data_IF_114561807988
#
_entry.id   IF_114561807988
#
_cell.length_a   1.000
_cell.length_b   1.000
_cell.length_c   1.000
_cell.angle_alpha   90.00
_cell.angle_beta   90.00
_cell.angle_gamma   90.00
#
_symmetry.space_group_name_H-M   'P 1'
#
loop_
_entity.id
_entity.type
_entity.pdbx_description
1 polymer ?
#
# COMPACT_ATOMS: atom_id res chain seq x y z
N UNK A 1 12.78 -25.60 -21.03
CA UNK A 1 13.77 -26.67 -21.63
C UNK A 1 12.83 -27.92 -22.66
N UNK A 2 13.04 -28.64 -24.00
CA UNK A 2 12.09 -29.05 -24.38
C UNK A 2 12.82 -30.39 -25.05
N UNK A 3 11.78 -31.23 -24.92
CA UNK A 3 12.10 -32.86 -25.42
C UNK A 3 11.60 -33.00 -26.51
N UNK A 4 12.31 -34.00 -27.40
CA UNK A 4 11.68 -34.73 -28.69
C UNK A 4 11.80 -36.04 -28.32
N UNK A 5 10.56 -36.39 -28.48
CA UNK A 5 9.87 -37.43 -28.15
C UNK A 5 9.77 -38.62 -29.48
N UNK A 6 9.94 -39.71 -29.53
CA UNK A 6 9.04 -40.81 -30.59
C UNK A 6 7.77 -41.08 -30.67
N UNK A 7 6.96 -40.55 -31.74
CA UNK A 7 5.77 -40.60 -31.96
C UNK A 7 4.99 -41.96 -32.03
N UNK A 8 6.29 -42.48 -32.38
CA UNK A 8 6.10 -44.55 -32.74
C UNK A 8 7.18 -45.17 -32.97
N UNK A 9 7.11 -46.27 -32.82
CA UNK A 9 8.55 -46.53 -32.87
C UNK A 9 9.31 -45.86 -34.32
N UNK A 10 10.71 -46.01 -34.17
CA UNK A 10 11.59 -45.39 -35.12
C UNK A 10 12.42 -46.34 -35.71
N UNK A 11 12.37 -46.86 -37.04
CA UNK A 11 13.20 -48.03 -37.27
C UNK A 11 14.55 -47.92 -38.43
N UNK A 12 15.27 -48.45 -38.21
CA UNK A 12 16.65 -47.79 -38.94
C UNK A 12 16.57 -48.47 -40.66
N UNK A 13 16.47 -47.37 -41.16
CA UNK A 13 15.88 -47.93 -42.98
C UNK A 13 17.09 -49.15 -43.09
N UNK A 14 18.32 -49.46 -43.16
CA UNK A 14 19.00 -50.48 -43.19
C UNK A 14 18.02 -52.07 -43.21
N UNK A 15 17.24 -52.22 -42.60
CA UNK A 15 16.19 -53.29 -42.16
C UNK A 15 17.00 -54.36 -40.98
N UNK A 16 18.02 -54.23 -40.76
CA UNK A 16 18.95 -54.98 -39.79
C UNK A 16 18.90 -54.60 -38.52
N UNK A 17 19.11 -53.04 -38.39
CA UNK A 17 19.54 -52.33 -37.12
C UNK A 17 18.33 -52.74 -35.83
N UNK A 18 17.18 -53.07 -36.72
CA UNK A 18 15.29 -52.58 -35.89
C UNK A 18 15.34 -51.15 -35.55
N UNK A 19 14.53 -51.21 -34.24
CA UNK A 19 14.41 -50.21 -33.65
C UNK A 19 15.22 -48.85 -32.90
N UNK A 20 15.10 -48.23 -33.06
CA UNK A 20 16.40 -46.71 -32.73
C UNK A 20 15.50 -46.45 -31.45
N UNK A 21 14.41 -45.81 -31.36
CA UNK A 21 13.39 -45.18 -31.11
C UNK A 21 12.25 -45.80 -30.42
N UNK A 22 11.82 -46.02 -29.52
CA UNK A 22 10.46 -46.99 -29.30
C UNK A 22 9.49 -45.61 -28.95
N UNK A 23 8.82 -45.86 -29.12
CA UNK A 23 7.60 -44.96 -29.18
C UNK A 23 7.40 -44.17 -27.88
N UNK A 24 7.09 -42.65 -27.44
CA UNK A 24 7.20 -42.05 -26.41
C UNK A 24 8.63 -42.06 -25.24
N UNK A 25 10.00 -42.56 -26.06
CA UNK A 25 11.21 -42.40 -25.94
C UNK A 25 11.56 -41.48 -25.94
N UNK A 26 12.65 -40.59 -25.69
CA UNK A 26 13.42 -39.23 -25.42
C UNK A 26 14.30 -39.30 -26.48
N UNK A 27 14.21 -38.69 -27.35
CA UNK A 27 14.88 -38.99 -28.93
C UNK A 27 16.38 -37.74 -28.69
N UNK A 28 15.98 -36.68 -27.97
CA UNK A 28 16.98 -35.64 -27.83
C UNK A 28 16.17 -34.35 -26.94
N UNK A 29 17.02 -33.90 -26.03
CA UNK A 29 16.57 -32.43 -25.04
C UNK A 29 17.28 -31.17 -25.43
N UNK A 30 16.75 -29.74 -25.17
CA UNK A 30 17.93 -29.06 -25.28
C UNK A 30 16.87 -27.62 -24.21
N UNK A 31 17.80 -26.94 -24.55
CA UNK A 31 16.72 -25.34 -23.50
C UNK A 31 17.28 -24.36 -24.93
N UNK A 32 16.39 -23.45 -24.56
CA UNK A 32 15.79 -22.17 -25.69
C UNK A 32 17.14 -21.42 -25.66
N UNK A 33 18.16 -21.03 -26.87
CA UNK A 33 18.84 -20.07 -26.42
C UNK A 33 18.44 -18.66 -26.69
N UNK A 34 18.90 -17.43 -26.16
CA UNK A 34 18.95 -16.22 -25.99
C UNK A 34 18.00 -15.74 -26.95
N UNK A 35 18.30 -16.27 -28.54
CA UNK A 35 17.79 -15.60 -29.66
C UNK A 35 16.13 -16.56 -30.12
N UNK A 36 15.73 -17.07 -28.46
CA UNK A 36 14.41 -17.70 -28.52
C UNK A 36 14.22 -19.13 -29.44
N UNK A 37 15.56 -19.55 -30.13
CA UNK A 37 15.22 -20.52 -30.96
C UNK A 37 15.95 -22.05 -30.16
N UNK A 38 15.34 -23.20 -30.31
CA UNK A 38 15.99 -24.52 -30.26
C UNK A 38 16.31 -25.39 -31.29
N UNK A 39 17.44 -25.59 -31.87
CA UNK A 39 17.75 -26.96 -33.01
C UNK A 39 17.60 -28.47 -32.33
N UNK A 40 17.08 -29.00 -32.82
CA UNK A 40 17.21 -30.33 -33.03
C UNK A 40 18.11 -30.86 -34.39
N UNK A 41 18.82 -31.40 -34.19
CA UNK A 41 19.80 -31.94 -35.68
C UNK A 41 20.14 -33.48 -35.53
N UNK A 42 20.82 -34.06 -36.98
CA UNK A 42 20.57 -35.42 -37.10
C UNK A 42 19.98 -36.04 -36.80
N UNK A 43 18.63 -36.02 -36.79
CA UNK A 43 17.57 -36.83 -36.57
C UNK A 43 16.96 -38.17 -37.42
N UNK A 44 16.57 -39.29 -37.25
CA UNK A 44 16.46 -39.85 -38.13
C UNK A 44 14.59 -39.62 -38.93
N UNK A 45 13.96 -40.01 -39.96
CA UNK A 45 12.96 -39.59 -40.62
C UNK A 45 12.07 -40.66 -39.41
N UNK A 46 10.88 -39.97 -39.10
CA UNK A 46 9.74 -40.70 -38.51
C UNK A 46 8.66 -39.32 -37.59
N UNK A 47 7.50 -40.19 -37.33
CA UNK A 47 7.09 -39.11 -36.40
C UNK A 47 7.65 -38.81 -35.03
N UNK A 48 7.52 -37.48 -34.63
CA UNK A 48 7.96 -37.25 -33.34
C UNK A 48 6.97 -36.11 -32.69
N UNK A 49 7.41 -35.79 -31.57
CA UNK A 49 6.55 -34.82 -30.64
C UNK A 49 7.71 -33.80 -30.15
N UNK A 50 7.26 -32.74 -30.26
CA UNK A 50 8.06 -32.03 -28.94
C UNK A 50 7.40 -31.35 -27.77
N UNK A 51 7.65 -31.84 -26.73
CA UNK A 51 6.90 -31.10 -25.39
C UNK A 51 7.77 -30.81 -24.00
N UNK A 52 7.68 -29.63 -23.25
CA UNK A 52 7.90 -28.92 -22.27
C UNK A 52 8.11 -29.55 -21.25
N UNK A 53 9.37 -29.49 -20.81
CA UNK A 53 10.19 -30.12 -19.83
C UNK A 53 10.18 -29.51 -18.70
N UNK A 54 10.54 -28.51 -18.73
CA UNK A 54 10.87 -26.99 -17.90
C UNK A 54 10.59 -25.66 -18.63
N UNK A 55 9.76 -24.92 -17.77
CA UNK A 55 9.33 -24.04 -18.40
C UNK A 55 10.30 -23.21 -17.93
N UNK A 56 10.85 -21.96 -18.09
CA UNK A 56 11.60 -20.87 -17.70
C UNK A 56 10.87 -19.83 -16.37
N UNK A 57 11.62 -19.42 -15.79
CA UNK A 57 11.27 -19.02 -14.31
C UNK A 57 9.55 -17.73 -14.78
N UNK A 58 8.80 -17.91 -13.89
CA UNK A 58 7.28 -16.86 -14.45
C UNK A 58 6.70 -17.19 -15.36
N UNK A 59 6.59 -18.34 -16.01
CA UNK A 59 6.38 -19.25 -17.21
C UNK A 59 5.26 -20.43 -16.19
N UNK A 60 3.92 -20.71 -16.67
CA UNK A 60 3.28 -21.67 -16.28
C UNK A 60 4.33 -23.01 -17.79
N UNK A 61 4.59 -24.08 -16.97
CA UNK A 61 4.09 -25.48 -17.91
C UNK A 61 3.34 -25.77 -19.02
N UNK A 62 3.67 -25.58 -20.58
CA UNK A 62 3.05 -26.13 -21.39
C UNK A 62 2.76 -27.73 -21.96
N UNK A 63 1.65 -28.25 -21.65
CA UNK A 63 1.51 -29.89 -21.52
C UNK A 63 1.36 -30.12 -22.95
N UNK A 64 1.02 -29.28 -23.79
CA UNK A 64 0.73 -29.61 -25.41
C UNK A 64 1.87 -30.24 -25.79
N UNK A 65 1.73 -31.10 -26.58
CA UNK A 65 2.61 -32.08 -27.25
C UNK A 65 2.32 -32.00 -29.17
N UNK A 66 3.84 -31.34 -29.15
CA UNK A 66 3.69 -30.72 -30.76
C UNK A 66 4.13 -31.56 -31.97
N UNK A 67 3.50 -31.82 -32.83
CA UNK A 67 3.36 -33.57 -33.81
C UNK A 67 4.83 -32.69 -34.94
N UNK A 68 5.83 -33.14 -35.27
CA UNK A 68 6.43 -33.15 -36.17
C UNK A 68 6.86 -34.49 -36.95
N UNK A 69 6.40 -34.33 -38.19
CA UNK A 69 6.67 -35.28 -39.18
C UNK A 69 8.00 -34.90 -39.79
N UNK A 70 9.06 -36.21 -39.58
CA UNK A 70 10.27 -35.51 -40.87
C UNK A 70 10.08 -36.81 -41.36
N UNK A 71 9.07 -36.87 -42.74
CA UNK A 71 8.68 -37.82 -43.54
C UNK A 71 10.00 -37.71 -44.75
N UNK A 72 10.14 -39.24 -45.71
CA UNK A 72 11.10 -38.97 -47.09
C UNK A 72 10.45 -38.55 -47.64
N UNK A 73 11.06 -37.03 -48.51
CA UNK A 73 10.68 -36.50 -49.52
C UNK A 73 11.23 -36.81 -50.98
N UNK A 74 11.92 -37.53 -50.99
CA UNK A 74 12.48 -38.08 -52.29
C UNK A 74 14.03 -38.37 -52.28
N UNK A 75 14.76 -38.62 -53.33
CA UNK A 75 15.55 -38.63 -53.48
C UNK A 75 16.79 -37.40 -53.71
N UNK A 76 15.87 -36.60 -54.34
CA UNK A 76 16.59 -34.94 -54.52
C UNK A 76 16.67 -34.19 -53.63
N UNK A 77 15.58 -34.44 -52.01
CA UNK A 77 16.02 -34.00 -51.05
C UNK A 77 17.39 -34.87 -50.02
N UNK A 78 17.90 -33.70 -49.89
CA UNK A 78 19.40 -34.16 -49.18
C UNK A 78 18.89 -33.94 -47.38
N UNK A 79 18.31 -33.20 -47.14
CA UNK A 79 17.71 -32.87 -45.65
C UNK A 79 16.46 -32.07 -45.95
N UNK A 80 15.90 -32.88 -44.69
CA UNK A 80 14.34 -32.27 -44.00
C UNK A 80 14.19 -31.70 -43.01
N UNK A 81 13.54 -30.29 -43.00
CA UNK A 81 13.71 -29.33 -41.83
C UNK A 81 12.06 -29.00 -41.55
N UNK A 82 11.75 -29.35 -40.38
CA UNK A 82 10.65 -28.98 -39.98
C UNK A 82 10.99 -27.55 -39.21
N UNK A 83 9.60 -26.23 -38.76
CA UNK A 83 10.05 -25.10 -38.21
C UNK A 83 8.38 -25.38 -36.89
N UNK A 84 8.87 -25.29 -35.36
CA UNK A 84 7.66 -25.25 -34.58
C UNK A 84 7.41 -24.09 -34.25
N UNK A 85 6.76 -23.25 -33.84
CA UNK A 85 6.32 -22.12 -32.81
C UNK A 85 6.01 -22.67 -31.75
N UNK A 86 6.13 -22.49 -30.94
CA UNK A 86 5.41 -22.45 -29.34
C UNK A 86 5.36 -21.21 -28.66
N UNK A 87 4.23 -21.13 -27.91
CA UNK A 87 3.70 -19.90 -27.10
C UNK A 87 3.87 -20.38 -25.68
N UNK A 88 4.56 -19.54 -25.28
CA UNK A 88 5.12 -19.39 -23.00
C UNK A 88 3.70 -18.29 -22.75
N UNK A 89 3.05 -18.83 -21.35
CA UNK A 89 2.16 -18.65 -20.72
C UNK A 89 2.67 -18.13 -19.90
N UNK A 90 2.64 -16.82 -19.49
CA UNK A 90 3.20 -15.84 -18.44
C UNK A 90 2.17 -16.40 -16.77
N UNK A 91 3.21 -16.75 -15.96
CA UNK A 91 2.08 -16.82 -14.94
C UNK A 91 1.49 -15.42 -14.11
N UNK A 92 0.61 -15.91 -13.57
CA UNK A 92 -0.51 -14.87 -13.23
C UNK A 92 -1.59 -15.24 -11.83
N UNK A 93 -1.72 -14.28 -10.85
CA UNK A 93 -2.81 -13.92 -9.46
C UNK A 93 -3.04 -12.58 -9.57
N UNK A 94 -4.34 -12.52 -8.93
CA UNK A 94 -4.92 -11.85 -8.39
C UNK A 94 -4.30 -11.66 -6.92
N UNK A 95 -4.26 -10.33 -6.15
CA UNK A 95 -4.23 -10.13 -4.47
C UNK A 95 -5.38 -9.40 -4.15
N UNK A 96 -6.00 -9.79 -3.11
CA UNK A 96 -7.09 -9.14 -2.51
C UNK A 96 -6.27 -8.61 -0.53
N UNK A 97 -7.18 -7.75 -0.48
CA UNK A 97 -6.79 -6.80 0.88
C UNK A 97 -8.42 -6.39 1.60
N UNK A 98 -8.16 -6.62 2.70
CA UNK A 98 -9.10 -6.09 3.72
C UNK A 98 -8.92 -4.62 4.34
N UNK A 99 -9.14 -3.40 4.52
CA UNK A 99 -8.68 -2.25 5.50
C UNK A 99 -9.08 -2.19 6.56
N UNK A 100 -9.17 -2.31 7.39
CA UNK A 100 -9.58 -1.97 8.64
C UNK A 100 -8.84 -1.14 10.04
N UNK A 101 -9.71 -0.29 10.72
CA UNK A 101 -9.58 0.69 11.36
C UNK A 101 -9.10 0.26 12.77
N UNK A 102 -8.13 0.08 13.21
CA UNK A 102 -7.78 0.04 14.63
C UNK A 102 -7.93 1.33 16.09
N UNK A 103 -9.58 1.07 16.88
CA UNK A 103 -9.69 2.28 17.57
C UNK A 103 -9.07 2.69 18.91
N UNK A 104 -7.85 2.16 19.05
CA UNK A 104 -6.98 2.45 19.74
C UNK A 104 -7.53 1.52 21.51
N UNK A 105 -8.28 1.16 21.66
CA UNK A 105 -8.79 0.32 21.98
C UNK A 105 -8.53 -0.99 22.12
N UNK A 106 -8.13 -1.64 21.27
CA UNK A 106 -8.10 -3.01 20.37
C UNK A 106 -9.29 -3.60 20.57
N UNK A 107 -10.79 -3.42 20.36
CA UNK A 107 -12.01 -3.85 21.35
C UNK A 107 -12.69 -3.49 19.93
N UNK A 108 -12.69 -3.03 19.25
CA UNK A 108 -13.53 -2.50 17.84
C UNK A 108 -12.88 -1.70 16.58
N UNK A 109 -12.51 -3.13 16.04
CA UNK A 109 -12.01 -3.25 14.55
C UNK A 109 -13.43 -2.82 13.12
N UNK A 110 -13.30 -1.53 12.94
CA UNK A 110 -14.21 -1.16 11.82
C UNK A 110 -13.60 -1.44 10.05
N UNK A 111 -14.26 -1.28 9.75
CA UNK A 111 -14.21 -1.83 7.79
C UNK A 111 -13.92 -0.41 7.51
N UNK A 112 -12.86 -0.42 6.22
CA UNK A 112 -12.77 0.53 5.77
C UNK A 112 -13.08 1.13 4.45
N UNK A 113 -13.84 2.15 4.48
CA UNK A 113 -14.15 2.16 2.82
C UNK A 113 -13.56 3.20 2.16
N UNK A 114 -13.31 3.27 1.47
CA UNK A 114 -12.90 4.61 0.62
C UNK A 114 -11.24 4.74 0.16
N UNK A 115 -10.74 3.42 0.77
CA UNK A 115 -9.39 3.64 1.02
C UNK A 115 -8.81 3.19 -0.76
N UNK A 116 -7.68 4.01 -0.84
CA UNK A 116 -7.38 3.38 -2.22
C UNK A 116 -5.66 3.07 -2.49
N UNK A 117 -5.64 2.39 -3.36
CA UNK A 117 -4.33 1.33 -3.52
C UNK A 117 -3.70 1.62 -5.13
N UNK A 118 -2.45 2.38 -5.31
CA UNK A 118 -1.65 2.02 -6.41
C UNK A 118 -0.96 0.97 -6.32
N UNK A 119 -0.75 0.47 -7.93
CA UNK A 119 -0.01 -1.05 -7.30
C UNK A 119 0.87 -0.63 -8.58
N UNK A 120 2.60 -0.71 -8.62
CA UNK A 120 3.77 -0.35 -9.16
C UNK A 120 4.52 -1.33 -9.48
N UNK A 121 4.91 -2.05 -10.26
CA UNK A 121 5.95 -3.33 -10.74
C UNK A 121 6.97 -2.22 -10.07
N UNK A 122 8.12 -3.13 -8.93
CA UNK A 122 9.19 -2.84 -8.56
C UNK A 122 10.57 -2.92 -9.89
N UNK A 123 10.28 -3.40 -10.74
CA UNK A 123 11.58 -3.44 -11.77
C UNK A 123 11.53 -2.62 -12.48
N UNK A 124 10.31 -1.54 -13.19
CA UNK A 124 9.90 -0.66 -13.83
C UNK A 124 9.92 0.58 -12.68
N UNK A 125 10.37 0.38 -11.74
CA UNK A 125 10.69 1.86 -10.72
C UNK A 125 11.78 2.97 -11.30
N UNK A 126 11.43 3.88 -11.56
CA UNK A 126 12.53 4.76 -12.14
C UNK A 126 13.83 4.82 -11.10
N UNK A 127 14.23 4.66 -10.05
CA UNK A 127 15.20 4.45 -9.22
C UNK A 127 15.82 3.15 -9.25
N UNK A 128 14.77 2.19 -9.90
CA UNK A 128 15.35 0.91 -9.36
C UNK A 128 16.02 0.70 -10.95
N UNK A 129 15.19 0.91 -11.74
CA UNK A 129 15.79 1.26 -13.37
C UNK A 129 16.90 1.53 -13.53
N UNK A 130 17.36 2.65 -12.84
CA UNK A 130 18.00 3.38 -12.86
C UNK A 130 19.18 2.71 -11.71
N UNK A 131 19.21 1.92 -11.04
CA UNK A 131 20.01 1.55 -10.15
C UNK A 131 20.14 2.69 -9.21
N UNK A 132 19.49 3.64 -8.72
CA UNK A 132 19.82 4.29 -7.73
C UNK A 132 18.86 3.75 -6.26
N UNK A 133 18.14 3.18 -6.47
CA UNK A 133 17.68 2.60 -5.31
C UNK A 133 17.68 0.84 -5.71
N UNK A 134 18.33 -0.06 -4.75
CA UNK A 134 18.80 -0.93 -4.73
C UNK A 134 18.12 -2.01 -2.97
N UNK A 135 18.10 -2.92 -3.11
CA UNK A 135 17.77 -4.19 -2.04
C UNK A 135 18.47 -4.12 -0.92
N UNK A 136 18.33 -3.21 0.29
CA UNK A 136 19.05 -2.95 1.28
C UNK A 136 19.87 -4.47 1.82
N UNK A 137 19.39 -4.99 1.95
CA UNK A 137 20.10 -6.56 2.48
C UNK A 137 20.75 -7.22 1.26
N UNK A 138 20.64 -6.33 -0.10
CA UNK A 138 21.43 -7.30 -1.07
C UNK A 138 21.08 -7.99 -1.52
N UNK A 139 20.34 -8.33 -1.56
CA UNK A 139 19.13 -9.55 -2.69
C UNK A 139 18.31 -9.32 -2.94
N UNK A 140 16.97 -8.99 -1.94
CA UNK A 140 15.94 -8.65 -2.50
C UNK A 140 14.89 -8.08 -1.79
N UNK A 141 14.14 -6.70 -2.57
CA UNK A 141 13.45 -5.88 -2.22
C UNK A 141 12.83 -6.07 -1.14
N UNK A 142 12.65 -5.22 0.08
CA UNK A 142 11.62 -5.72 1.23
C UNK A 142 10.62 -4.01 1.11
N UNK A 143 9.50 -4.33 2.13
CA UNK A 143 8.58 -3.03 2.27
C UNK A 143 9.44 -1.87 2.37
N UNK A 144 10.72 -1.97 3.76
CA UNK A 144 11.42 -0.82 3.90
C UNK A 144 12.03 -0.08 3.23
N UNK A 145 12.20 -0.59 2.08
CA UNK A 145 13.25 -0.26 0.34
C UNK A 145 12.50 0.95 0.37
N UNK A 146 10.87 0.86 0.20
CA UNK A 146 9.89 1.85 -0.05
C UNK A 146 9.39 2.71 0.84
N UNK A 147 9.85 2.66 2.38
CA UNK A 147 9.47 3.42 2.98
C UNK A 147 9.88 5.30 2.55
N UNK A 148 9.11 5.88 2.36
CA UNK A 148 9.07 7.51 1.99
C UNK A 148 9.37 7.68 0.46
N UNK A 149 9.31 6.12 0.08
CA UNK A 149 9.47 6.65 -1.53
C UNK A 149 7.70 7.43 -2.17
N UNK A 150 8.99 8.63 -3.49
CA UNK A 150 7.88 9.18 -3.96
C UNK A 150 7.13 8.71 -5.18
N UNK A 151 6.23 8.10 -5.36
CA UNK A 151 5.36 7.56 -6.13
C UNK A 151 4.47 8.60 -7.09
N UNK A 152 4.81 9.83 -6.60
CA UNK A 152 3.86 10.60 -7.81
C UNK A 152 4.14 10.46 -9.03
N UNK A 153 5.19 10.14 -8.83
CA UNK A 153 5.99 10.15 -10.79
C UNK A 153 5.92 8.97 -11.48
N UNK A 154 5.93 7.60 -11.27
CA UNK A 154 5.55 6.45 -11.40
C UNK A 154 4.34 6.29 -11.70
N UNK A 155 4.87 5.40 -13.20
CA UNK A 155 3.56 4.62 -13.73
C UNK A 155 3.17 3.25 -13.17
N UNK A 156 1.95 3.52 -13.02
CA UNK A 156 1.30 2.23 -12.44
C UNK A 156 1.57 1.12 -13.03
N UNK A 157 1.24 -0.14 -12.37
CA UNK A 157 1.46 -1.64 -12.99
C UNK A 157 0.78 -1.64 -14.39
N UNK A 158 0.63 -2.93 -15.35
CA UNK A 158 -0.06 -3.06 -15.97
C UNK A 158 -0.55 -4.40 -16.41
N UNK A 159 -1.78 -4.71 -16.56
CA UNK A 159 -2.37 -6.08 -16.41
C UNK A 159 -2.24 -6.33 -18.47
N UNK A 160 -2.75 -7.81 -18.57
CA UNK A 160 -2.72 -7.84 -20.07
C UNK A 160 -4.24 -8.48 -20.12
N UNK A 161 -5.05 -8.19 -20.95
CA UNK A 161 -6.43 -8.22 -21.37
C UNK A 161 -6.47 -8.77 -22.62
N UNK A 162 -7.12 -9.67 -23.46
CA UNK A 162 -6.90 -9.82 -24.86
C UNK A 162 -5.62 -9.51 -25.46
N UNK A 163 -4.46 -10.05 -24.91
CA UNK A 163 -2.56 -9.51 -24.86
C UNK A 163 -2.56 -8.04 -24.89
N UNK A 164 -3.44 -7.38 -24.38
CA UNK A 164 -3.49 -5.82 -24.51
C UNK A 164 -3.00 -5.38 -23.48
N UNK A 165 -1.88 -4.71 -23.01
CA UNK A 165 -1.15 -4.00 -21.48
C UNK A 165 -2.54 -2.82 -21.42
N UNK A 166 -3.32 -3.08 -20.44
CA UNK A 166 -4.55 -1.96 -19.66
C UNK A 166 -4.05 -1.61 -18.29
N UNK A 167 -3.55 -0.51 -18.10
CA UNK A 167 -3.51 -0.32 -16.68
C UNK A 167 -4.40 -0.86 -15.54
N UNK A 168 -3.47 -0.66 -14.27
CA UNK A 168 -4.21 -1.88 -13.07
C UNK A 168 -5.09 -0.93 -13.10
N UNK A 169 -6.15 -0.31 -12.50
CA UNK A 169 -6.66 0.55 -11.79
C UNK A 169 -6.27 1.03 -10.29
N UNK A 170 -6.72 1.88 -9.41
CA UNK A 170 -6.57 2.51 -7.98
C UNK A 170 -7.78 1.41 -7.35
N UNK A 171 -7.08 0.62 -6.43
CA UNK A 171 -7.74 -0.62 -6.32
C UNK A 171 -8.67 0.31 -5.16
N UNK A 172 -9.69 0.37 -4.64
CA UNK A 172 -10.93 1.38 -3.99
C UNK A 172 -11.00 0.17 -2.74
N UNK A 173 -11.49 0.13 -1.38
CA UNK A 173 -12.37 -0.19 -0.77
C UNK A 173 -13.17 -0.33 -0.54
N UNK A 174 -14.00 -1.47 -0.56
CA UNK A 174 -15.77 -1.15 -0.74
C UNK A 174 -15.99 -1.34 1.04
N UNK A 175 -16.86 -0.83 1.14
CA UNK A 175 -18.06 -0.89 2.65
C UNK A 175 -17.79 -2.69 3.78
N UNK A 176 -17.21 -2.98 3.24
CA UNK A 176 -16.22 -4.77 4.09
C UNK A 176 -15.19 -3.57 3.98
N UNK A 177 -14.43 -2.51 3.80
CA UNK A 177 -13.05 -2.91 3.63
C UNK A 177 -12.10 -3.60 2.42
N UNK A 178 -13.22 -4.18 1.76
CA UNK A 178 -12.38 -5.37 1.09
C UNK A 178 -12.00 -4.71 -0.35
N UNK A 179 -10.50 -4.98 -1.01
CA UNK A 179 -10.31 -4.45 -2.65
C UNK A 179 -10.10 -5.63 -2.81
N UNK A 180 -10.23 -5.71 -4.74
CA UNK A 180 -9.17 -6.86 -5.43
C UNK A 180 -8.76 -6.66 -6.43
N UNK A 181 -7.24 -6.81 -6.72
CA UNK A 181 -6.57 -6.55 -7.90
C UNK A 181 -7.24 -7.08 -8.72
N UNK A 182 -7.16 -6.66 -10.23
CA UNK A 182 -6.79 -7.31 -11.81
C UNK A 182 -5.74 -8.54 -11.60
N UNK A 183 -5.87 -9.91 -12.25
CA UNK A 183 -4.67 -10.82 -12.47
C UNK A 183 -3.31 -9.86 -12.97
N UNK A 184 -2.15 -9.67 -12.11
CA UNK A 184 -1.31 -9.53 -12.27
C UNK A 184 -0.28 -10.82 -12.91
N UNK A 185 0.59 -10.21 -13.76
CA UNK A 185 1.44 -11.24 -14.18
C UNK A 185 2.87 -11.78 -13.34
N UNK A 186 3.71 -12.42 -13.42
CA UNK A 186 4.82 -12.22 -12.67
C UNK A 186 5.80 -11.96 -12.33
N UNK A 187 5.84 -11.11 -10.97
CA UNK A 187 6.66 -10.14 -10.49
C UNK A 187 6.73 -9.84 -9.16
N UNK A 188 7.51 -8.96 -8.92
CA UNK A 188 7.49 -8.12 -7.37
C UNK A 188 6.80 -6.56 -7.91
N UNK A 189 5.85 -6.64 -6.97
CA UNK A 189 5.07 -4.92 -7.01
C UNK A 189 5.29 -4.73 -5.52
N UNK A 190 5.08 -3.14 -5.34
CA UNK A 190 5.03 -2.80 -4.31
C UNK A 190 3.99 -1.99 -4.71
N UNK A 191 2.94 -1.87 -3.02
CA UNK A 191 1.42 -1.31 -3.37
C UNK A 191 1.62 -0.15 -2.19
N UNK A 192 1.10 0.86 -2.60
CA UNK A 192 0.99 2.25 -2.21
C UNK A 192 -0.40 2.83 -1.79
N UNK A 193 -0.76 2.85 -0.42
CA UNK A 193 -2.02 3.68 -0.27
C UNK A 193 -1.83 5.09 -0.16
N UNK A 194 -2.59 5.52 -2.04
CA UNK A 194 -2.55 6.23 -2.28
C UNK A 194 -3.66 7.26 -2.36
N UNK A 195 -4.95 6.86 -1.56
CA UNK A 195 -6.36 7.81 -1.10
C UNK A 195 -6.00 7.19 0.06
N UNK A 196 -6.06 7.88 0.86
CA UNK A 196 -6.00 7.45 2.64
C UNK A 196 -7.58 8.47 3.16
N UNK A 197 -8.16 7.75 3.92
CA UNK A 197 -9.39 7.77 4.30
C UNK A 197 -9.33 9.25 5.38
N UNK A 198 -10.22 10.23 5.70
CA UNK A 198 -10.77 11.35 6.23
C UNK A 198 -10.21 10.74 8.19
N UNK A 199 -9.32 11.13 8.82
CA UNK A 199 -8.89 10.67 10.09
C UNK A 199 -7.84 9.66 10.20
N UNK A 200 -7.52 8.93 8.94
CA UNK A 200 -6.78 8.14 9.51
C UNK A 200 -5.45 8.17 8.73
N UNK A 201 -4.16 7.80 9.23
CA UNK A 201 -2.87 8.21 8.44
C UNK A 201 -2.43 6.39 7.57
N UNK A 202 -1.85 7.33 6.43
CA UNK A 202 -1.45 5.76 5.35
C UNK A 202 -0.65 5.36 5.92
N UNK A 203 -0.92 3.78 5.44
CA UNK A 203 0.07 2.79 5.94
C UNK A 203 1.17 2.98 5.20
N UNK A 204 2.20 2.55 5.68
CA UNK A 204 3.50 2.00 4.99
C UNK A 204 3.43 1.15 3.82
N UNK A 205 4.27 1.52 2.55
CA UNK A 205 4.27 0.39 1.21
C UNK A 205 3.97 -1.19 1.78
N UNK A 206 3.70 -1.83 0.76
CA UNK A 206 4.29 -3.21 1.04
C UNK A 206 3.96 -3.38 0.25
N UNK A 207 4.58 -4.97 -0.14
CA UNK A 207 4.95 -5.45 -1.18
C UNK A 207 4.15 -7.13 -1.38
N UNK A 208 3.84 -7.21 -2.84
CA UNK A 208 3.02 -8.24 -3.43
C UNK A 208 3.96 -9.25 -4.47
N UNK A 209 3.95 -10.41 -4.08
CA UNK A 209 4.96 -11.33 -5.23
C UNK A 209 3.90 -12.17 -5.71
N UNK A 210 4.12 -12.10 -7.21
CA UNK A 210 3.27 -13.02 -8.46
C UNK A 210 4.33 -14.33 -8.54
N UNK A 211 4.20 -15.51 -7.80
CA UNK A 211 5.20 -16.13 -8.26
C UNK A 211 4.55 -17.82 -8.70
N UNK A 212 2.97 -17.77 -8.59
CA UNK A 212 2.19 -18.89 -8.81
C UNK A 212 1.23 -18.75 -9.79
N UNK A 213 0.97 -19.07 -10.91
CA UNK A 213 -0.20 -19.13 -11.41
C UNK A 213 -1.28 -19.64 -10.92
N UNK A 214 -2.09 -18.99 -10.00
CA UNK A 214 -3.82 -18.83 -9.65
C UNK A 214 -4.98 -18.39 -10.24
N UNK A 215 -6.09 -18.78 -10.62
CA UNK A 215 -7.33 -17.97 -10.69
C UNK A 215 -7.86 -17.69 -9.17
N UNK A 216 -7.30 -18.10 -8.02
CA UNK A 216 -8.01 -17.73 -6.49
C UNK A 216 -6.53 -16.64 -6.32
N UNK A 217 -7.32 -15.48 -5.70
CA UNK A 217 -6.62 -14.63 -5.75
C UNK A 217 -5.48 -15.39 -3.95
N UNK A 218 -4.36 -14.51 -4.08
CA UNK A 218 -3.55 -14.38 -2.85
C UNK A 218 -4.27 -14.05 -1.84
N UNK A 219 -4.30 -14.87 -0.62
CA UNK A 219 -4.54 -15.03 0.81
C UNK A 219 -4.27 -13.58 1.38
N UNK A 220 -5.29 -13.54 2.18
CA UNK A 220 -6.25 -11.91 2.61
C UNK A 220 -4.93 -11.23 3.18
N UNK A 221 -4.88 -10.12 2.75
CA UNK A 221 -3.89 -9.37 3.54
C UNK A 221 -4.97 -8.42 4.83
N UNK A 222 -4.29 -8.29 5.67
CA UNK A 222 -5.23 -7.59 6.85
C UNK A 222 -4.70 -6.19 7.17
N UNK A 223 -4.59 -5.42 6.66
CA UNK A 223 -3.95 -3.97 7.17
C UNK A 223 -5.00 -2.79 7.85
N UNK A 224 -4.08 -2.65 9.61
CA UNK A 224 -4.77 -1.78 10.63
C UNK A 224 -4.52 -0.05 10.31
N UNK A 225 -5.24 0.68 9.83
CA UNK A 225 -5.05 1.89 10.08
C UNK A 225 -5.26 2.59 11.56
N UNK A 226 -4.21 3.23 11.89
CA UNK A 226 -4.21 4.00 13.11
C UNK A 226 -4.73 5.67 12.88
N UNK A 227 -5.41 5.97 13.87
CA UNK A 227 -6.42 6.92 13.80
C UNK A 227 -5.38 8.13 13.95
N UNK A 228 -5.72 9.44 13.07
CA UNK A 228 -4.41 10.26 13.11
C UNK A 228 -4.91 11.30 14.42
N UNK A 229 -3.35 11.23 15.22
CA UNK A 229 -3.45 11.94 16.67
C UNK A 229 -2.65 13.30 15.80
N UNK A 230 -3.09 14.28 17.39
CA UNK A 230 -2.27 15.47 17.66
C UNK A 230 -2.05 15.91 18.74
N UNK A 231 -1.53 16.87 18.94
CA UNK A 231 -0.84 17.22 20.23
C UNK A 231 -1.53 19.05 19.86
N UNK A 232 -2.68 19.31 20.98
CA UNK A 232 -3.14 21.01 20.57
C UNK A 232 -2.12 21.49 21.44
N UNK A 233 -1.92 22.62 20.98
CA UNK A 233 -1.40 24.19 21.30
C UNK A 233 -2.40 24.89 22.12
N UNK A 234 -2.20 25.89 23.32
CA UNK A 234 -3.12 26.76 23.73
C UNK A 234 -2.55 27.96 23.95
N UNK A 235 -2.54 29.07 23.54
CA UNK A 235 -1.59 30.32 23.69
C UNK A 235 -3.05 30.96 23.94
N UNK A 236 -2.48 31.41 25.32
CA UNK A 236 -3.71 33.03 25.86
C UNK A 236 -2.87 34.06 25.51
N UNK A 237 -3.91 34.54 25.10
CA UNK A 237 -3.42 36.45 24.32
C UNK A 237 -4.41 37.13 24.97
N UNK A 238 -3.90 38.36 25.46
CA UNK A 238 -4.62 39.66 26.03
C UNK A 238 -5.53 39.75 24.92
N UNK A 239 -6.70 40.88 25.23
CA UNK A 239 -7.89 40.72 24.10
C UNK A 239 -7.61 42.05 23.61
N UNK A 240 -6.87 42.89 24.53
CA UNK A 240 -6.95 44.41 24.28
C UNK A 240 -5.75 44.40 23.32
N UNK A 241 -4.43 43.79 23.56
CA UNK A 241 -2.90 43.64 22.80
C UNK A 241 -2.74 43.04 21.93
N UNK A 242 -3.47 41.95 21.76
CA UNK A 242 -3.29 40.57 21.08
C UNK A 242 -1.92 40.03 21.12
N UNK A 243 -1.53 40.38 22.42
CA UNK A 243 0.21 39.89 22.78
C UNK A 243 -0.03 38.67 23.33
N UNK A 244 0.43 37.45 23.60
CA UNK A 244 0.41 36.09 24.44
C UNK A 244 0.89 36.83 25.81
N UNK A 245 0.04 36.37 26.46
CA UNK A 245 -0.05 36.71 28.27
C UNK A 245 1.21 35.46 28.65
N UNK A 246 2.43 36.16 29.01
CA UNK A 246 3.57 35.19 29.43
C UNK A 246 2.82 35.64 31.04
N UNK A 247 2.30 34.39 31.49
CA UNK A 247 2.59 34.18 32.79
C UNK A 247 1.73 32.53 32.82
N UNK A 248 2.39 31.94 33.60
CA UNK A 248 2.08 30.29 34.00
C UNK A 248 0.79 30.19 34.54
N UNK A 249 -0.37 29.25 34.76
CA UNK A 249 -1.35 28.84 35.57
C UNK A 249 -2.79 29.44 35.17
N UNK A 250 -2.86 29.87 33.63
CA UNK A 250 -4.38 29.49 32.91
C UNK A 250 -4.64 28.12 33.19
N UNK A 251 -5.59 28.18 33.58
CA UNK A 251 -5.96 26.61 33.48
C UNK A 251 -7.28 26.08 32.38
N UNK A 252 -7.30 25.23 31.54
CA UNK A 252 -7.97 25.04 30.93
C UNK A 252 -8.73 23.91 30.49
N UNK A 253 -10.15 23.00 30.60
CA UNK A 253 -10.51 22.04 30.39
C UNK A 253 -10.40 21.81 28.90
N UNK A 254 -10.47 20.32 28.64
CA UNK A 254 -11.12 20.20 26.93
C UNK A 254 -12.18 19.08 27.21
N UNK A 255 -13.47 19.17 26.54
CA UNK A 255 -14.55 18.34 26.39
C UNK A 255 -14.39 18.00 25.11
N UNK A 256 -14.71 16.69 24.94
CA UNK A 256 -15.01 16.01 23.92
C UNK A 256 -16.18 16.09 23.57
N UNK A 257 -17.02 16.49 22.33
CA UNK A 257 -18.17 17.00 21.98
C UNK A 257 -18.79 15.74 21.07
N UNK A 258 -17.96 14.53 20.48
CA UNK A 258 -18.41 13.25 20.28
C UNK A 258 -18.61 12.38 21.16
N UNK A 259 -18.02 12.06 21.98
CA UNK A 259 -17.95 11.35 23.36
C UNK A 259 -18.58 11.94 24.56
N UNK A 260 -19.10 13.32 24.34
CA UNK A 260 -19.53 13.84 25.49
C UNK A 260 -19.20 13.24 26.92
N UNK A 261 -17.56 13.99 27.23
CA UNK A 261 -17.06 13.93 28.19
C UNK A 261 -15.44 15.03 27.87
N UNK A 262 -14.91 14.82 29.42
CA UNK A 262 -14.14 15.77 29.16
C UNK A 262 -12.72 14.81 29.38
N UNK A 263 -11.55 15.28 28.69
CA UNK A 263 -10.28 14.56 28.68
C UNK A 263 -9.47 14.37 29.32
N UNK A 264 -9.20 13.46 29.80
CA UNK A 264 -8.06 12.92 30.84
C UNK A 264 -7.17 12.66 30.43
N UNK A 265 -5.75 13.02 30.39
CA UNK A 265 -4.49 12.95 30.15
C UNK A 265 -3.19 12.45 31.33
N UNK A 266 -2.68 11.28 31.31
CA UNK A 266 -1.74 11.21 31.98
C UNK A 266 -0.22 12.01 31.70
N UNK A 267 0.01 12.52 32.68
CA UNK A 267 1.50 13.09 33.09
C UNK A 267 2.36 12.21 33.58
N UNK A 268 3.75 11.95 33.32
CA UNK A 268 5.03 10.87 34.37
C UNK A 268 5.51 11.95 34.93
N UNK A 269 5.76 13.57 34.77
CA UNK A 269 6.68 13.93 35.79
C UNK A 269 6.01 15.33 36.22
N UNK A 270 6.38 15.60 37.11
CA UNK A 270 7.10 14.70 38.07
C UNK A 270 7.14 13.49 38.88
N UNK A 271 5.64 13.01 39.05
CA UNK A 271 5.07 12.04 39.30
C UNK A 271 3.89 11.56 38.22
N UNK A 272 3.61 10.09 38.45
CA UNK A 272 2.47 9.88 37.36
C UNK A 272 0.91 9.89 37.42
N UNK A 273 0.27 11.16 37.31
CA UNK A 273 -0.93 11.38 37.56
C UNK A 273 -1.65 12.13 36.54
N UNK A 274 -2.68 11.43 36.52
CA UNK A 274 -4.08 11.38 35.24
C UNK A 274 -4.39 13.41 35.94
N UNK A 275 -4.45 13.89 35.02
CA UNK A 275 -5.44 15.29 34.98
C UNK A 275 -6.40 15.57 33.67
N UNK A 276 -7.31 16.14 34.27
CA UNK A 276 -8.21 16.68 33.63
C UNK A 276 -8.43 18.32 33.21
N UNK A 277 -7.57 18.86 34.00
CA UNK A 277 -7.09 20.26 34.02
C UNK A 277 -5.51 20.64 33.39
N UNK A 278 -5.40 21.83 32.00
CA UNK A 278 -4.72 22.06 31.58
C UNK A 278 -3.67 23.42 31.95
N UNK A 279 -2.78 23.04 32.05
CA UNK A 279 -2.68 24.83 32.99
C UNK A 279 -1.29 25.24 31.42
N UNK A 280 -1.04 26.64 31.64
CA UNK A 280 -0.39 27.35 30.90
C UNK A 280 1.09 27.38 31.38
N UNK A 281 2.16 27.46 30.62
CA UNK A 281 3.60 27.63 31.12
C UNK A 281 3.85 28.93 31.40
N UNK A 282 5.15 29.05 31.69
CA UNK A 282 5.60 31.00 32.36
C UNK A 282 5.54 31.86 30.44
N UNK A 283 5.72 31.26 29.64
CA UNK A 283 5.68 31.59 28.57
C UNK A 283 4.05 32.09 27.68
N UNK A 284 3.03 30.91 28.56
CA UNK A 284 1.58 31.55 28.02
C UNK A 284 0.71 30.61 27.09
N UNK A 285 1.56 29.49 27.14
CA UNK A 285 0.97 28.68 26.43
C UNK A 285 0.74 27.24 27.12
N UNK A 286 0.43 26.17 26.45
CA UNK A 286 0.59 24.85 26.89
C UNK A 286 0.18 23.57 25.69
N UNK A 287 0.60 22.96 25.75
CA UNK A 287 0.83 21.58 24.98
C UNK A 287 0.18 20.49 25.71
N UNK A 288 -0.86 19.80 25.26
CA UNK A 288 -1.28 18.85 25.67
C UNK A 288 0.20 17.38 26.40
N UNK A 289 -0.53 17.28 27.09
CA UNK A 289 0.76 16.14 27.44
C UNK A 289 0.55 14.64 26.37
N UNK A 290 -0.72 14.06 25.80
CA UNK A 290 -0.58 12.78 25.32
C UNK A 290 -1.55 13.61 23.72
N UNK A 291 -1.34 12.69 23.03
CA UNK A 291 -2.21 13.00 21.46
C UNK A 291 -3.49 12.89 21.53
N UNK A 292 -4.44 13.80 20.58
CA UNK A 292 -5.61 13.84 20.62
C UNK A 292 -5.93 13.40 19.63
N UNK A 293 -7.08 12.83 19.15
CA UNK A 293 -8.02 12.10 18.42
C UNK A 293 -8.57 13.07 17.19
N UNK A 294 -8.47 12.97 16.27
CA UNK A 294 -9.83 13.68 15.49
C UNK A 294 -11.35 14.11 16.01
N UNK A 295 -11.40 14.86 16.37
CA UNK A 295 -13.05 15.32 16.82
C UNK A 295 -13.28 16.46 16.90
N UNK A 296 -14.27 17.08 17.10
CA UNK A 296 -15.19 18.15 17.97
C UNK A 296 -14.98 18.28 19.34
N UNK A 297 -13.61 19.25 19.42
CA UNK A 297 -13.65 19.57 21.07
C UNK A 297 -13.96 21.22 21.72
N UNK A 298 -14.57 21.10 22.80
CA UNK A 298 -14.75 22.39 23.47
C UNK A 298 -13.92 22.98 24.54
N UNK A 299 -13.36 24.12 24.33
CA UNK A 299 -12.08 24.53 25.31
C UNK A 299 -12.32 25.47 26.43
N UNK A 300 -12.71 24.85 27.64
CA UNK A 300 -13.41 25.88 28.62
C UNK A 300 -12.41 26.39 29.12
N UNK A 301 -11.99 27.97 29.60
CA UNK A 301 -10.85 28.62 30.47
C UNK A 301 -11.70 28.27 31.53
N UNK A 302 -11.39 27.38 32.33
CA UNK A 302 -11.62 27.72 34.04
C UNK A 302 -11.07 28.27 34.58
N UNK A 303 -9.73 29.28 34.76
CA UNK A 303 -9.23 29.60 35.62
C UNK A 303 -7.76 30.60 34.70
N UNK A 304 -8.48 32.00 34.84
CA UNK A 304 -7.47 32.94 34.35
C UNK A 304 -6.23 33.10 35.46
N UNK A 305 -5.30 34.03 34.87
CA UNK A 305 -4.12 34.41 35.22
C UNK A 305 -4.65 35.48 36.10
N UNK A 306 -3.14 35.78 36.91
CA UNK A 306 -3.82 36.98 37.84
C UNK A 306 -3.88 38.22 37.01
N UNK A 307 -4.68 38.89 37.61
CA UNK A 307 -4.86 40.26 36.58
C UNK A 307 -5.56 40.23 35.42
N UNK A 308 -5.93 38.87 34.81
CA UNK A 308 -7.19 38.81 33.75
C UNK A 308 -8.49 38.38 34.04
N UNK A 309 -9.67 38.58 33.28
CA UNK A 309 -10.52 38.04 33.66
C UNK A 309 -10.87 36.93 32.86
N UNK A 310 -11.69 35.77 33.53
CA UNK A 310 -11.82 34.45 32.85
C UNK A 310 -12.94 34.94 31.60
N UNK A 311 -12.58 33.97 30.70
CA UNK A 311 -12.90 34.15 29.43
C UNK A 311 -14.17 33.67 29.68
N UNK A 312 -15.98 34.03 29.03
CA UNK A 312 -16.99 33.75 29.38
C UNK A 312 -17.77 34.19 30.53
N UNK A 313 -16.82 34.97 31.34
CA UNK A 313 -17.43 35.66 32.48
C UNK A 313 -17.98 37.09 32.28
N UNK A 314 -19.15 37.06 32.38
CA UNK A 314 -19.51 38.58 32.48
C UNK A 314 -19.31 39.51 33.62
N UNK A 315 -18.23 40.82 33.57
CA UNK A 315 -18.26 41.48 34.41
C UNK A 315 -19.36 42.14 33.96
N UNK A 316 -20.27 42.35 35.16
CA UNK A 316 -21.38 43.30 35.13
C UNK A 316 -20.91 45.05 34.90
N UNK A 317 -19.57 45.07 34.40
CA UNK A 317 -18.74 46.53 34.56
C UNK A 317 -18.46 46.77 33.05
N UNK A 318 -18.94 46.28 32.32
CA UNK A 318 -18.78 46.24 30.89
C UNK A 318 -20.14 46.04 29.75
N UNK A 319 -20.84 46.48 30.29
CA UNK A 319 -21.96 46.87 29.14
C UNK A 319 -21.56 47.10 27.99
N UNK A 320 -21.49 46.04 26.82
CA UNK A 320 -21.48 46.51 26.06
C UNK A 320 -19.87 46.06 24.88
N UNK A 321 -19.02 45.72 25.45
CA UNK A 321 -18.02 45.34 24.48
C UNK A 321 -17.76 43.89 25.20
N UNK A 322 -17.89 43.34 23.65
CA UNK A 322 -17.71 41.55 24.13
C UNK A 322 -16.32 41.33 23.80
N UNK A 323 -15.92 41.06 25.06
CA UNK A 323 -14.26 40.73 25.29
C UNK A 323 -13.74 39.32 24.98
N UNK A 324 -14.19 39.18 23.61
CA UNK A 324 -13.04 38.19 23.23
C UNK A 324 -11.80 37.92 23.19
N UNK A 325 -11.60 36.98 23.81
CA UNK A 325 -10.27 36.80 24.09
C UNK A 325 -9.48 35.55 23.38
N UNK A 326 -9.57 35.76 22.03
CA UNK A 326 -8.79 35.22 21.40
C UNK A 326 -7.87 33.95 21.74
N UNK A 327 -8.76 32.84 21.50
CA UNK A 327 -7.45 31.24 21.50
C UNK A 327 -7.23 31.30 20.36
N UNK A 328 -5.63 31.44 20.18
CA UNK A 328 -5.22 31.24 18.91
C UNK A 328 -5.04 29.81 18.94
N UNK A 329 -5.82 29.11 17.99
CA UNK A 329 -5.89 27.69 17.36
C UNK A 329 -4.96 27.51 16.56
N UNK A 330 -3.66 27.59 16.18
CA UNK A 330 -2.87 27.65 15.01
C UNK A 330 -3.02 26.65 14.30
N UNK A 331 -4.11 26.63 12.85
CA UNK A 331 -4.29 26.03 12.16
C UNK A 331 -5.52 26.50 11.35
N UNK A 332 -5.84 25.79 10.65
CA UNK A 332 -6.89 26.20 9.26
C UNK A 332 -8.21 25.12 9.91
N UNK A 333 -8.79 24.72 11.70
CA UNK A 333 -9.67 24.51 11.79
C UNK A 333 -11.11 25.65 12.12
N UNK A 334 -12.52 24.55 11.40
CA UNK A 334 -13.25 25.71 11.75
C UNK A 334 -13.07 25.81 13.62
N UNK A 335 -13.91 26.92 13.90
CA UNK A 335 -14.23 27.13 15.35
C UNK A 335 -15.40 27.64 15.41
N UNK A 336 -16.27 27.74 16.49
CA UNK A 336 -17.16 28.21 17.08
C UNK A 336 -16.81 29.01 17.91
N UNK A 337 -17.63 30.35 18.47
CA UNK A 337 -16.77 30.99 19.59
C UNK A 337 -18.22 31.02 20.31
N UNK A 338 -18.42 30.72 21.61
CA UNK A 338 -19.32 30.58 22.24
C UNK A 338 -19.01 30.96 23.66
N UNK A 339 -18.76 32.28 23.95
CA UNK A 339 -18.28 33.20 24.99
C UNK A 339 -18.69 32.84 26.52
N UNK A 340 -20.00 32.30 26.45
CA UNK A 340 -20.43 31.21 27.83
C UNK A 340 -19.62 30.10 27.87
N UNK A 341 -19.67 29.55 26.85
CA UNK A 341 -19.09 27.51 27.01
C UNK A 341 -17.93 27.20 26.83
N UNK A 342 -17.31 28.13 26.15
CA UNK A 342 -15.54 28.13 25.69
C UNK A 342 -15.36 28.36 24.05
N UNK A 343 -14.36 27.71 23.40
CA UNK A 343 -14.16 27.79 21.83
C UNK A 343 -14.39 26.53 21.44
N UNK A 344 -15.44 26.21 20.79
CA UNK A 344 -15.53 25.11 20.04
C UNK A 344 -14.50 24.86 18.76
N UNK A 345 -13.56 23.80 18.80
CA UNK A 345 -12.80 23.35 17.38
C UNK A 345 -12.84 22.08 16.93
N UNK A 346 -13.24 21.96 15.38
CA UNK A 346 -13.46 20.44 14.60
C UNK A 346 -12.04 20.58 14.31
N UNK A 347 -11.48 19.22 14.60
CA UNK A 347 -9.82 18.91 13.93
C UNK A 347 -10.03 17.92 13.29
N UNK A 348 -9.65 17.79 12.05
CA UNK A 348 -9.59 16.35 11.12
C UNK A 348 -8.01 16.74 10.69
N UNK A 349 -7.66 15.62 10.30
CA UNK A 349 -6.73 14.93 9.43
C UNK A 349 -5.90 15.97 8.53
N UNK A 350 -6.97 16.83 7.78
CA UNK A 350 -6.87 17.89 6.86
C UNK A 350 -6.24 19.36 7.38
N UNK A 351 -7.22 19.25 8.78
CA UNK A 351 -6.69 20.52 9.47
C UNK A 351 -5.72 20.53 10.74
N UNK A 352 -5.04 19.32 11.01
CA UNK A 352 -4.28 18.74 12.45
C UNK A 352 -2.61 18.89 11.28
N UNK A 353 -2.65 18.94 10.03
CA UNK A 353 -0.80 18.94 9.39
C UNK A 353 -1.12 20.75 9.53
N UNK A 354 -1.58 21.68 9.28
CA UNK A 354 -1.70 22.97 9.54
C UNK A 354 -0.95 23.61 10.89
N UNK A 355 -0.90 22.92 11.97
CA UNK A 355 -1.00 23.39 13.52
C UNK A 355 0.90 23.15 13.86
N UNK A 356 1.09 24.00 13.31
CA UNK A 356 2.73 23.96 14.03
C UNK A 356 2.89 24.88 15.18
#
# INVERSE_FOLDING_TARGET
MYGLYAREDIVHPDGKTGVLFKKDSLIAQGVIKEDGTLDFSELYLGKMYVKEITPPEGYTVDPTEYEVDLAYEGQEVAEVTRDLTVQEQVKKQAFQLIKISEDGDQTETDLVEGAGFKVYLVSSLSKVESGELQPSNGEQFTAEDFRGYDFSKEEGAVTYVDGKAVPVPELITDKKGYALSPELAYGLYVVEESTVPENLKAIDPFLVKVDEDSREPMVWRIFDDRPFEFLLKIVKKDAQTGNPVLKAGTSYKIFDMEKEEYVEQTVFYPKKETISVFKTNEEGYLVTPEELKCSTYRIEEVKAPEGFVRQGYESSLYEGEKVISPLEVTGKGSYKENPKEGIVITVSSDTAHQID
#
